data_IF_752949691761
#
_entry.id   IF_752949691761
#
_cell.length_a   1.000
_cell.length_b   1.000
_cell.length_c   1.000
_cell.angle_alpha   90.00
_cell.angle_beta   90.00
_cell.angle_gamma   90.00
#
_symmetry.space_group_name_H-M   'P 1'
#
loop_
_entity.id
_entity.type
_entity.pdbx_description
1 polymer ?
#
# COMPACT_ATOMS: atom_id res chain seq x y z
N UNK A 1 19.14 42.24 -64.09
CA UNK A 1 18.72 42.60 -62.31
C UNK A 1 18.65 40.93 -62.12
N UNK A 2 19.96 40.04 -62.09
CA UNK A 2 19.59 38.61 -61.63
C UNK A 2 20.52 38.31 -60.13
N UNK A 3 19.15 38.40 -59.68
CA UNK A 3 19.54 38.24 -58.17
C UNK A 3 20.13 36.15 -57.89
N UNK A 4 21.32 35.97 -58.23
CA UNK A 4 21.35 34.59 -57.98
C UNK A 4 21.64 34.21 -56.64
N UNK A 5 20.30 33.43 -56.27
CA UNK A 5 20.24 33.18 -54.34
C UNK A 5 21.46 31.75 -54.36
N UNK A 6 22.44 32.34 -53.64
CA UNK A 6 23.54 31.43 -53.36
C UNK A 6 22.70 30.22 -52.16
N UNK A 7 21.86 28.96 -52.45
CA UNK A 7 21.18 27.99 -51.74
C UNK A 7 22.52 27.43 -51.11
N UNK A 8 23.51 27.93 -50.11
CA UNK A 8 24.56 26.93 -49.61
C UNK A 8 23.50 25.71 -49.06
N UNK A 9 23.64 24.11 -49.38
CA UNK A 9 23.45 23.43 -49.16
C UNK A 9 23.99 23.37 -48.11
N UNK A 10 23.85 23.03 -46.70
CA UNK A 10 24.36 22.87 -45.55
C UNK A 10 23.94 21.23 -45.35
N UNK A 11 25.00 20.76 -45.77
CA UNK A 11 24.94 18.99 -45.89
C UNK A 11 25.44 18.87 -44.63
N UNK A 12 24.56 19.05 -43.60
CA UNK A 12 24.84 18.10 -41.89
C UNK A 12 25.49 16.84 -42.31
N UNK A 13 26.12 17.09 -41.56
CA UNK A 13 27.25 15.29 -41.32
C UNK A 13 26.22 14.18 -40.55
N UNK A 14 26.24 13.54 -41.27
CA UNK A 14 25.14 12.10 -40.82
C UNK A 14 25.95 11.59 -39.65
N UNK A 15 26.85 11.95 -39.18
CA UNK A 15 26.87 11.19 -37.78
C UNK A 15 26.47 12.06 -36.37
N UNK A 16 25.73 13.35 -36.77
CA UNK A 16 25.32 14.67 -35.83
C UNK A 16 23.80 13.65 -35.69
N UNK A 17 23.00 13.16 -36.71
CA UNK A 17 21.96 12.96 -36.96
C UNK A 17 22.00 11.05 -36.13
N UNK A 18 22.82 10.29 -35.65
CA UNK A 18 23.01 9.21 -35.52
C UNK A 18 22.94 9.45 -33.68
N UNK A 19 24.02 10.65 -33.10
CA UNK A 19 23.99 10.64 -32.14
C UNK A 19 22.65 11.13 -31.45
N UNK A 20 22.27 12.11 -32.16
CA UNK A 20 20.51 12.82 -32.06
C UNK A 20 19.55 11.57 -31.26
N UNK A 21 19.78 10.77 -32.61
CA UNK A 21 18.54 9.64 -32.43
C UNK A 21 18.86 8.18 -31.09
N UNK A 22 20.23 8.29 -31.06
CA UNK A 22 20.23 7.24 -29.73
C UNK A 22 20.08 7.81 -28.33
N UNK A 23 20.46 9.23 -28.55
CA UNK A 23 20.06 10.10 -26.70
C UNK A 23 18.43 9.71 -26.78
N UNK A 24 17.61 10.32 -27.81
CA UNK A 24 16.25 9.67 -27.59
C UNK A 24 15.35 8.79 -27.31
N UNK A 25 16.27 7.61 -27.90
CA UNK A 25 15.58 6.26 -27.52
C UNK A 25 16.14 5.72 -25.97
N UNK A 26 17.75 6.15 -25.69
CA UNK A 26 17.72 5.89 -24.04
C UNK A 26 16.70 6.86 -23.19
N UNK A 27 16.64 8.09 -23.03
CA UNK A 27 15.95 8.84 -22.56
C UNK A 27 14.49 8.32 -22.09
N UNK A 28 13.83 8.32 -23.36
CA UNK A 28 12.52 7.07 -23.71
C UNK A 28 12.62 6.09 -22.81
N UNK A 29 13.71 4.91 -22.96
CA UNK A 29 13.56 3.81 -21.65
C UNK A 29 13.31 4.09 -20.28
N UNK A 30 14.69 5.30 -19.90
CA UNK A 30 15.00 5.66 -18.61
C UNK A 30 13.17 6.03 -18.23
N UNK A 31 12.91 6.77 -18.84
CA UNK A 31 11.50 7.53 -18.47
C UNK A 31 10.29 6.28 -18.35
N UNK A 32 10.44 5.36 -19.23
CA UNK A 32 9.73 4.08 -19.13
C UNK A 32 9.46 3.26 -17.70
N UNK A 33 11.27 3.24 -17.21
CA UNK A 33 11.41 2.15 -15.77
C UNK A 33 10.82 3.39 -15.21
N UNK A 34 11.44 4.46 -15.13
CA UNK A 34 10.96 5.36 -13.84
C UNK A 34 9.71 5.32 -13.77
N UNK A 35 8.76 5.41 -14.59
CA UNK A 35 6.91 5.30 -14.63
C UNK A 35 6.54 4.16 -14.16
N UNK A 36 7.41 2.95 -14.65
CA UNK A 36 6.96 1.61 -14.47
C UNK A 36 7.53 1.51 -12.84
N UNK A 37 8.15 1.86 -12.29
CA UNK A 37 8.58 1.54 -10.72
C UNK A 37 7.62 2.54 -10.05
N UNK A 38 7.62 4.15 -10.41
CA UNK A 38 6.25 4.74 -9.72
C UNK A 38 5.08 4.20 -9.83
N UNK A 39 4.59 3.65 -10.78
CA UNK A 39 3.22 2.30 -10.90
C UNK A 39 3.16 1.55 -10.18
N UNK A 40 4.12 0.62 -10.22
CA UNK A 40 4.50 -0.51 -9.18
C UNK A 40 4.41 0.08 -7.76
N UNK A 41 4.99 1.07 -7.26
CA UNK A 41 4.99 1.47 -5.99
C UNK A 41 3.41 1.89 -5.72
N UNK A 42 2.74 2.41 -6.45
CA UNK A 42 1.55 2.75 -5.70
C UNK A 42 0.38 1.50 -5.84
N UNK A 43 0.77 0.50 -7.13
CA UNK A 43 0.05 -0.69 -6.79
C UNK A 43 0.26 -1.50 -5.55
N UNK A 44 2.00 -1.36 -5.36
CA UNK A 44 2.56 -2.68 -4.70
C UNK A 44 2.07 -1.95 -2.79
N UNK A 45 2.27 -0.61 -3.05
CA UNK A 45 1.35 0.05 -1.22
C UNK A 45 0.04 -0.44 -1.59
N UNK A 46 -0.68 -0.09 -2.30
CA UNK A 46 -2.07 -0.29 -2.44
C UNK A 46 -2.50 -1.64 -1.96
N UNK A 47 -2.05 -2.56 -2.38
CA UNK A 47 -2.00 -3.69 -2.02
C UNK A 47 -1.90 -4.69 -0.78
N UNK A 48 -0.67 -3.60 -0.26
CA UNK A 48 -0.40 -3.84 1.47
C UNK A 48 -0.97 -3.77 2.36
N UNK A 49 -2.00 -2.21 1.69
CA UNK A 49 -2.84 -1.26 2.55
C UNK A 49 -4.19 -1.86 2.72
N UNK A 50 -4.68 -2.87 1.24
CA UNK A 50 -5.92 -4.02 1.36
C UNK A 50 -5.51 -4.94 2.42
N UNK A 51 -4.04 -5.82 2.34
CA UNK A 51 -3.75 -6.50 2.95
C UNK A 51 -3.73 -6.64 4.32
N UNK A 52 -3.53 -4.96 4.65
CA UNK A 52 -3.54 -5.07 6.06
C UNK A 52 -4.82 -4.65 6.84
N UNK A 53 -6.11 -4.38 6.43
CA UNK A 53 -7.34 -4.14 6.37
C UNK A 53 -7.93 -4.98 6.39
N UNK A 54 -7.60 -6.20 5.11
CA UNK A 54 -7.96 -7.59 5.36
C UNK A 54 -7.62 -8.24 5.92
N UNK A 55 -6.27 -8.22 7.25
CA UNK A 55 -6.23 -9.11 8.09
C UNK A 55 -6.98 -9.33 9.37
N UNK A 56 -6.86 -10.91 9.81
CA UNK A 56 -8.47 -10.92 10.71
C UNK A 56 -8.19 -10.08 11.85
N UNK A 57 -7.51 -10.02 12.45
CA UNK A 57 -7.56 -9.08 13.64
C UNK A 57 -8.07 -8.09 13.25
N UNK A 58 -7.66 -7.25 12.57
CA UNK A 58 -8.12 -5.57 12.01
C UNK A 58 -9.76 -6.21 11.30
N UNK A 59 -9.93 -7.22 10.41
CA UNK A 59 -11.22 -7.44 9.74
C UNK A 59 -12.32 -7.68 10.70
N UNK A 60 -12.29 -8.85 11.67
CA UNK A 60 -13.56 -9.04 12.63
C UNK A 60 -13.81 -8.25 13.45
N UNK A 61 -12.88 -7.30 13.99
CA UNK A 61 -13.59 -6.08 14.66
C UNK A 61 -14.41 -5.26 14.38
N UNK A 62 -14.24 -5.03 12.69
CA UNK A 62 -15.12 -3.79 11.65
C UNK A 62 -16.03 -4.56 11.60
N UNK A 63 -16.06 -5.93 11.31
CA UNK A 63 -17.35 -6.47 10.73
C UNK A 63 -18.18 -6.83 12.46
N UNK A 64 -17.56 -6.91 13.61
CA UNK A 64 -18.01 -7.15 14.67
C UNK A 64 -19.27 -5.83 14.92
N UNK A 65 -18.67 -4.88 14.93
CA UNK A 65 -19.12 -3.11 14.86
C UNK A 65 -20.12 -3.40 13.58
N UNK A 66 -19.82 -3.31 12.40
CA UNK A 66 -20.82 -3.48 11.60
C UNK A 66 -22.23 -4.68 11.67
N UNK A 67 -21.89 -5.66 12.05
CA UNK A 67 -23.15 -6.46 12.50
C UNK A 67 -23.68 -6.08 13.89
N UNK A 68 -23.37 -5.36 14.73
CA UNK A 68 -23.61 -4.90 16.19
C UNK A 68 -24.34 -3.36 15.36
N UNK A 69 -24.05 -3.03 14.30
CA UNK A 69 -24.96 -1.34 14.18
C UNK A 69 -25.89 -1.69 13.26
N UNK A 70 -26.14 -3.11 12.47
CA UNK A 70 -26.98 -3.35 11.45
C UNK A 70 -28.01 -4.69 11.82
N UNK A 71 -27.22 -5.20 13.12
CA UNK A 71 -28.82 -6.06 13.85
C UNK A 71 -28.98 -5.05 15.21
N UNK A 72 -30.49 -5.33 15.96
CA UNK A 72 -30.61 -4.64 16.82
C UNK A 72 -30.29 -6.03 17.82
N UNK A 73 -29.20 -6.66 18.00
CA UNK A 73 -28.90 -7.94 18.42
C UNK A 73 -29.01 -7.32 20.00
N UNK A 74 -28.75 -6.18 21.35
CA UNK A 74 -29.33 -5.79 22.82
C UNK A 74 -31.20 -6.61 22.76
N UNK A 75 -31.47 -5.76 21.64
CA UNK A 75 -33.46 -5.75 21.63
C UNK A 75 -33.65 -7.35 21.68
N UNK A 76 -32.71 -8.54 20.98
CA UNK A 76 -33.04 -9.46 20.31
C UNK A 76 -32.77 -10.15 21.40
N UNK A 77 -31.44 -9.83 22.20
CA UNK A 77 -31.24 -10.71 23.66
C UNK A 77 -32.32 -10.38 24.23
N UNK A 78 -32.50 -8.99 25.20
CA UNK A 78 -33.43 -9.11 26.01
C UNK A 78 -34.92 -9.46 25.93
N UNK A 79 -34.97 -9.85 24.67
CA UNK A 79 -36.08 -10.40 24.45
C UNK A 79 -35.98 -12.11 24.30
N UNK A 80 -34.92 -12.34 23.96
CA UNK A 80 -35.49 -14.04 23.94
C UNK A 80 -34.04 -14.69 24.67
N UNK A 81 -33.20 -14.13 25.47
CA UNK A 81 -32.13 -14.94 26.49
C UNK A 81 -32.77 -15.32 27.36
N UNK A 82 -33.57 -15.02 28.17
CA UNK A 82 -34.56 -15.92 29.36
C UNK A 82 -35.24 -17.16 28.93
N UNK A 83 -35.78 -16.96 27.80
CA UNK A 83 -36.82 -18.06 27.20
C UNK A 83 -35.51 -18.98 26.76
N UNK A 84 -34.15 -18.84 25.70
CA UNK A 84 -33.47 -19.26 25.65
C UNK A 84 -32.60 -20.08 26.48
N UNK A 85 -32.17 -19.81 27.84
CA UNK A 85 -31.73 -20.14 29.20
C UNK A 85 -32.51 -21.09 29.73
N UNK A 86 -33.78 -20.86 29.73
CA UNK A 86 -34.71 -21.67 30.41
C UNK A 86 -34.89 -23.17 29.45
N UNK A 87 -34.56 -22.69 27.69
CA UNK A 87 -34.82 -23.92 26.96
C UNK A 87 -33.14 -24.78 27.44
N UNK A 88 -32.22 -24.20 27.23
CA UNK A 88 -30.80 -24.86 28.02
C UNK A 88 -30.74 -25.53 28.71
N UNK A 89 -31.37 -25.01 30.46
CA UNK A 89 -31.47 -26.15 31.50
C UNK A 89 -32.43 -27.14 31.37
N UNK A 90 -33.19 -27.42 30.47
CA UNK A 90 -34.21 -28.55 29.85
C UNK A 90 -33.43 -30.01 29.32
N UNK A 91 -32.59 -29.06 28.27
CA UNK A 91 -31.50 -30.13 27.32
C UNK A 91 -30.28 -29.23 26.95
N UNK A 92 -28.76 -29.32 27.66
CA UNK A 92 -27.59 -28.98 27.92
C UNK A 92 -27.43 -29.21 26.20
N UNK A 93 -27.74 -30.70 25.48
CA UNK A 93 -26.70 -30.95 24.39
C UNK A 93 -27.58 -30.67 23.30
N UNK A 94 -28.22 -29.56 23.32
CA UNK A 94 -28.88 -28.87 22.01
C UNK A 94 -28.19 -27.30 21.97
N UNK A 95 -28.35 -27.46 20.49
CA UNK A 95 -27.64 -26.00 19.63
C UNK A 95 -28.94 -24.68 19.78
N UNK A 96 -28.71 -23.65 20.04
CA UNK A 96 -29.57 -22.99 20.17
C UNK A 96 -29.46 -21.68 18.63
N UNK A 97 -30.56 -20.85 18.00
CA UNK A 97 -30.22 -20.25 17.52
C UNK A 97 -31.15 -19.22 18.24
N UNK A 98 -30.52 -18.09 17.72
CA UNK A 98 -31.05 -16.97 18.47
C UNK A 98 -32.52 -16.27 17.65
N UNK A 99 -33.75 -16.08 17.54
CA UNK A 99 -34.63 -16.09 16.95
C UNK A 99 -34.69 -14.33 16.00
N UNK A 100 -35.05 -14.28 15.12
CA UNK A 100 -34.92 -13.19 14.54
C UNK A 100 -33.22 -12.66 14.14
N UNK A 101 -32.54 -12.96 14.53
CA UNK A 101 -31.02 -12.27 14.05
C UNK A 101 -30.74 -13.11 12.54
N UNK A 102 -30.25 -11.98 11.73
CA UNK A 102 -29.90 -12.59 10.69
C UNK A 102 -29.25 -13.34 9.94
N UNK A 103 -28.14 -13.80 11.00
CA UNK A 103 -26.76 -14.95 10.54
C UNK A 103 -26.84 -15.98 11.53
N UNK A 104 -26.80 -17.38 10.95
CA UNK A 104 -26.86 -18.59 11.73
C UNK A 104 -25.96 -18.66 12.04
N UNK A 105 -26.24 -18.32 13.98
CA UNK A 105 -24.64 -18.70 14.65
C UNK A 105 -25.60 -19.58 15.54
N UNK A 106 -25.17 -20.37 15.80
CA UNK A 106 -25.47 -21.10 17.10
C UNK A 106 -24.89 -21.52 18.38
N UNK A 107 -25.52 -21.72 19.60
CA UNK A 107 -24.86 -21.38 20.79
C UNK A 107 -25.07 -22.64 21.64
N UNK A 108 -24.63 -23.00 22.17
CA UNK A 108 -24.22 -24.56 23.01
C UNK A 108 -25.26 -24.22 24.39
N UNK A 109 -26.15 -24.88 24.96
CA UNK A 109 -26.86 -25.24 26.08
C UNK A 109 -25.49 -25.01 27.14
N UNK A 110 -24.48 -25.29 27.60
CA UNK A 110 -23.17 -24.27 28.10
C UNK A 110 -22.66 -23.30 27.91
N UNK A 111 -22.92 -22.82 26.98
CA UNK A 111 -22.60 -20.94 26.69
C UNK A 111 -23.31 -20.46 26.63
N UNK A 112 -24.53 -20.52 27.39
CA UNK A 112 -26.03 -19.93 27.33
C UNK A 112 -25.99 -19.68 29.03
N UNK A 113 -25.45 -20.83 29.81
CA UNK A 113 -26.18 -21.26 31.10
C UNK A 113 -24.81 -20.60 31.83
N UNK A 114 -23.68 -20.78 31.08
CA UNK A 114 -22.48 -20.02 31.98
C UNK A 114 -22.16 -18.43 31.37
N UNK A 115 -22.51 -17.84 30.66
CA UNK A 115 -22.24 -16.81 29.67
C UNK A 115 -23.51 -15.41 30.42
N UNK A 116 -23.21 -14.24 31.07
CA UNK A 116 -23.95 -13.45 30.95
C UNK A 116 -24.68 -13.15 30.01
N UNK A 117 -25.59 -11.89 29.62
CA UNK A 117 -25.90 -11.25 28.66
C UNK A 117 -24.79 -10.55 27.92
N UNK A 118 -23.67 -10.35 28.17
CA UNK A 118 -22.67 -9.48 27.73
C UNK A 118 -21.48 -10.32 27.00
N UNK A 119 -21.57 -11.49 27.77
CA UNK A 119 -20.42 -12.44 27.45
C UNK A 119 -21.38 -13.24 26.06
N UNK A 120 -22.62 -13.65 26.20
CA UNK A 120 -23.49 -13.75 25.19
C UNK A 120 -23.58 -13.15 23.80
N UNK A 121 -23.89 -11.60 23.65
CA UNK A 121 -23.47 -10.44 22.81
C UNK A 121 -21.95 -11.13 22.21
N UNK A 122 -21.18 -11.20 22.88
CA UNK A 122 -19.52 -10.56 22.27
C UNK A 122 -19.73 -12.14 21.84
N UNK A 123 -19.89 -13.51 22.01
CA UNK A 123 -20.12 -14.46 21.46
C UNK A 123 -20.67 -14.53 20.24
N UNK A 124 -21.92 -13.98 20.08
CA UNK A 124 -22.84 -13.71 18.78
C UNK A 124 -21.63 -13.18 17.87
N UNK A 125 -21.48 -11.20 18.07
CA UNK A 125 -20.54 -11.00 17.41
C UNK A 125 -19.58 -11.73 16.98
N UNK A 126 -18.76 -11.95 17.34
CA UNK A 126 -17.48 -12.41 17.49
C UNK A 126 -17.47 -13.73 16.21
N UNK A 127 -18.92 -14.72 16.43
CA UNK A 127 -19.40 -15.74 15.76
C UNK A 127 -19.77 -15.53 14.36
N UNK A 128 -20.55 -14.26 14.23
CA UNK A 128 -21.01 -13.74 13.24
C UNK A 128 -19.76 -13.25 12.13
N UNK A 129 -19.15 -12.55 13.13
CA UNK A 129 -17.97 -11.89 12.08
C UNK A 129 -17.12 -13.01 11.64
N UNK A 130 -16.98 -13.62 12.24
CA UNK A 130 -16.20 -14.97 11.60
C UNK A 130 -16.75 -15.67 10.59
N UNK A 131 -18.07 -15.57 10.67
CA UNK A 131 -18.77 -16.29 9.48
C UNK A 131 -18.90 -15.40 8.33
N UNK A 132 -19.17 -14.03 8.62
CA UNK A 132 -18.82 -13.31 7.70
C UNK A 132 -16.98 -12.83 7.09
N UNK A 133 -16.52 -12.90 7.90
CA UNK A 133 -15.00 -13.11 6.86
C UNK A 133 -14.75 -14.29 6.07
N UNK A 134 -15.14 -15.24 6.04
CA UNK A 134 -14.99 -16.42 6.21
C UNK A 134 -16.00 -16.78 4.17
N UNK A 135 -17.29 -16.03 4.71
CA UNK A 135 -18.05 -16.80 3.39
C UNK A 135 -18.63 -15.50 2.92
N UNK A 136 -17.69 -14.36 3.30
CA UNK A 136 -18.38 -12.99 2.34
C UNK A 136 -20.19 -12.94 3.32
N UNK A 137 -20.22 -11.75 2.42
CA UNK A 137 -22.44 -11.57 2.72
C UNK A 137 -23.06 -12.74 2.50
N UNK A 138 -22.66 -13.80 2.12
CA UNK A 138 -23.59 -14.97 2.11
C UNK A 138 -24.16 -15.56 3.39
N UNK A 139 -23.89 -15.07 4.49
CA UNK A 139 -24.70 -15.28 5.54
C UNK A 139 -25.92 -14.02 5.69
N UNK A 140 -26.07 -13.27 5.44
CA UNK A 140 -27.06 -12.32 5.56
C UNK A 140 -28.02 -12.81 4.31
N UNK A 141 -27.67 -13.21 3.30
CA UNK A 141 -28.98 -13.54 2.08
C UNK A 141 -29.08 -14.95 2.25
N UNK A 142 -30.42 -14.93 3.02
CA UNK A 142 -31.14 -16.10 3.61
C UNK A 142 -32.41 -16.51 1.86
N UNK A 143 -32.69 -14.93 1.16
CA UNK A 143 -33.76 -15.52 0.44
C UNK A 143 -33.37 -15.56 -1.43
N UNK A 144 -31.93 -15.50 -1.17
CA UNK A 144 -31.43 -15.18 -2.93
C UNK A 144 -31.54 -14.28 -3.56
N UNK A 145 -32.13 -13.23 -3.62
CA UNK A 145 -33.06 -12.62 -4.08
C UNK A 145 -32.69 -10.70 -4.00
N UNK A 146 -32.08 -10.28 -3.10
CA UNK A 146 -31.73 -9.17 -2.63
C UNK A 146 -30.79 -8.66 -3.61
N UNK A 147 -31.52 -7.75 -5.03
CA UNK A 147 -30.53 -6.93 -5.87
C UNK A 147 -30.02 -5.64 -4.66
N UNK A 148 -28.75 -5.74 -4.84
CA UNK A 148 -28.52 -4.59 -3.76
C UNK A 148 -27.74 -3.44 -4.87
N UNK A 149 -28.31 -2.17 -4.69
CA UNK A 149 -28.16 -1.30 -5.86
C UNK A 149 -26.71 -0.34 -5.53
N UNK A 150 -25.24 -0.37 -6.60
CA UNK A 150 -24.51 0.23 -5.89
C UNK A 150 -23.68 1.22 -5.48
N UNK A 151 -25.19 1.88 -5.39
CA UNK A 151 -24.86 3.52 -5.39
C UNK A 151 -25.82 3.55 -3.70
N UNK A 152 -26.28 2.48 -3.08
CA UNK A 152 -26.87 2.53 -1.80
C UNK A 152 -26.42 2.40 -0.40
N UNK A 153 -26.12 2.80 0.54
CA UNK A 153 -25.57 2.61 1.89
C UNK A 153 -25.29 0.83 2.07
N UNK A 154 -26.09 -0.19 1.35
CA UNK A 154 -25.88 -1.54 1.53
C UNK A 154 -24.96 -2.20 0.64
N UNK A 155 -25.61 -1.21 -0.68
CA UNK A 155 -24.09 -1.11 -2.14
C UNK A 155 -22.40 -1.19 -1.44
N UNK A 156 -22.38 -0.15 -0.53
CA UNK A 156 -21.29 0.27 -0.24
C UNK A 156 -20.83 -0.67 1.17
N UNK A 157 -21.76 -1.17 1.82
CA UNK A 157 -21.73 -2.29 2.98
C UNK A 157 -20.78 -3.21 2.43
N UNK A 158 -21.72 -3.55 1.02
CA UNK A 158 -21.45 -5.29 0.19
C UNK A 158 -19.90 -4.87 -0.75
N UNK A 159 -19.70 -3.69 -0.82
CA UNK A 159 -18.48 -2.92 -0.97
C UNK A 159 -17.09 -3.49 -0.30
N UNK A 160 -17.68 -3.09 0.84
CA UNK A 160 -16.25 -3.08 2.45
C UNK A 160 -16.40 -4.25 2.73
N UNK A 161 -17.56 -5.19 3.19
CA UNK A 161 -17.87 -6.24 3.89
C UNK A 161 -17.57 -7.56 2.83
N UNK A 162 -17.35 -7.41 1.64
CA UNK A 162 -17.83 -8.39 0.33
C UNK A 162 -16.09 -8.04 -0.11
N UNK A 163 -15.41 -6.92 0.72
CA UNK A 163 -13.62 -6.93 0.00
C UNK A 163 -12.98 -7.28 1.66
N UNK A 164 -13.47 -7.36 2.75
CA UNK A 164 -13.27 -7.79 4.04
C UNK A 164 -13.10 -9.80 4.04
N UNK A 165 -12.48 -9.93 3.30
CA UNK A 165 -12.24 -11.28 3.10
C UNK A 165 -11.06 -12.08 3.15
N UNK A 166 -11.01 -13.44 3.72
CA UNK A 166 -9.47 -14.23 3.11
C UNK A 166 -9.03 -14.30 2.35
N UNK A 167 -9.88 -14.92 1.31
CA UNK A 167 -10.12 -14.53 -0.20
C UNK A 167 -9.29 -13.22 -0.40
N UNK A 168 -9.53 -12.35 -0.32
CA UNK A 168 -8.93 -10.66 -0.79
C UNK A 168 -7.65 -10.40 0.04
N UNK A 169 -7.78 -11.31 1.05
CA UNK A 169 -6.14 -10.87 2.15
C UNK A 169 -5.16 -12.10 0.80
N UNK A 170 -5.59 -12.63 0.74
CA UNK A 170 -4.33 -13.81 -0.11
C UNK A 170 -4.17 -13.11 -1.56
N UNK A 171 -5.21 -12.15 -2.37
CA UNK A 171 -5.26 -11.72 -3.52
C UNK A 171 -4.10 -10.62 -3.00
N UNK A 172 -4.46 -10.06 -2.29
CA UNK A 172 -3.86 -8.91 -1.85
C UNK A 172 -2.73 -9.19 -2.38
N UNK A 173 -2.44 -10.21 -1.28
CA UNK A 173 -0.78 -10.89 -0.97
C UNK A 173 -0.33 -11.14 -2.04
N UNK A 174 -0.91 -11.61 -3.17
CA UNK A 174 -0.14 -12.11 -4.44
C UNK A 174 0.09 -10.84 -5.22
N UNK A 175 -0.55 -9.79 -5.50
CA UNK A 175 -1.43 -8.73 -6.35
C UNK A 175 0.32 -7.92 -5.78
N UNK A 176 0.85 -7.41 -4.54
CA UNK A 176 1.68 -6.96 -3.60
C UNK A 176 3.30 -7.62 -4.11
N UNK A 177 3.04 -9.18 -3.69
CA UNK A 177 4.01 -9.59 -4.00
C UNK A 177 4.46 -9.46 -5.89
N UNK A 178 3.26 -9.78 -7.14
CA UNK A 178 3.94 -9.10 -8.46
C UNK A 178 4.40 -7.80 -8.32
N UNK A 179 3.82 -6.90 -7.35
CA UNK A 179 4.35 -5.36 -7.65
C UNK A 179 5.42 -5.19 -6.90
N UNK A 180 6.09 -5.68 -5.81
CA UNK A 180 7.06 -5.99 -5.24
C UNK A 180 8.31 -6.10 -6.10
N UNK A 181 8.02 -7.29 -6.72
CA UNK A 181 8.84 -7.91 -8.35
C UNK A 181 9.12 -7.00 -9.57
N UNK A 182 7.85 -6.65 -9.87
CA UNK A 182 8.16 -5.51 -10.91
C UNK A 182 8.64 -4.28 -10.59
N UNK A 183 8.61 -3.85 -9.33
CA UNK A 183 8.80 -2.39 -8.96
C UNK A 183 10.75 -2.78 -8.58
N UNK A 184 11.32 -4.07 -8.40
CA UNK A 184 12.64 -4.28 -7.87
C UNK A 184 13.23 -4.33 -9.48
N UNK A 185 12.26 -5.17 -10.52
CA UNK A 185 13.56 -5.27 -11.90
C UNK A 185 13.40 -3.96 -12.55
N UNK A 186 12.32 -2.62 -12.34
CA UNK A 186 12.24 -1.75 -12.82
C UNK A 186 13.93 -1.16 -12.06
N UNK A 187 13.70 -0.89 -10.70
CA UNK A 187 14.63 -0.44 -10.15
C UNK A 187 16.27 -0.89 -10.60
N UNK A 188 16.34 -2.34 -10.43
CA UNK A 188 17.44 -2.65 -11.15
C UNK A 188 17.81 -2.39 -12.28
N UNK A 189 16.77 -2.45 -13.29
CA UNK A 189 16.55 -1.70 -15.02
C UNK A 189 17.59 -0.12 -14.27
N UNK A 190 17.06 0.43 -13.61
CA UNK A 190 17.16 1.93 -13.37
C UNK A 190 19.09 2.11 -12.82
N UNK A 191 18.85 1.27 -12.22
CA UNK A 191 20.78 1.34 -11.62
C UNK A 191 21.45 0.69 -12.70
N UNK A 192 21.38 -0.12 -13.62
CA UNK A 192 22.06 -0.94 -14.85
C UNK A 192 22.43 0.21 -15.71
N UNK A 193 21.12 1.34 -16.53
CA UNK A 193 21.28 2.24 -17.28
C UNK A 193 21.90 3.84 -16.69
N UNK A 194 21.67 3.94 -14.75
CA UNK A 194 22.20 5.53 -14.95
C UNK A 194 23.55 5.58 -14.73
N UNK A 195 24.20 6.27 -15.22
CA UNK A 195 25.66 6.75 -14.69
C UNK A 195 25.40 7.45 -13.38
N UNK A 196 26.73 6.77 -12.54
CA UNK A 196 26.89 7.17 -11.16
C UNK A 196 25.68 7.67 -10.02
N UNK A 197 25.91 8.26 -9.38
CA UNK A 197 24.66 7.90 -8.25
C UNK A 197 23.72 8.88 -8.46
N UNK A 198 23.37 9.42 -9.66
CA UNK A 198 21.58 9.75 -10.04
C UNK A 198 21.14 8.79 -10.50
N UNK A 199 20.73 7.74 -10.24
CA UNK A 199 20.57 6.77 -10.39
C UNK A 199 19.43 6.44 -9.35
N UNK A 200 19.96 6.54 -8.02
CA UNK A 200 19.35 6.74 -6.69
C UNK A 200 18.51 7.44 -6.38
N UNK A 201 18.68 8.97 -7.57
CA UNK A 201 17.99 10.20 -6.92
C UNK A 201 16.65 9.68 -7.86
N UNK A 202 17.09 9.74 -9.00
CA UNK A 202 16.00 9.39 -10.37
C UNK A 202 15.07 8.41 -9.41
N UNK A 203 15.39 6.94 -9.06
CA UNK A 203 14.54 6.31 -8.30
C UNK A 203 13.77 6.54 -6.79
N UNK A 204 14.38 7.30 -6.27
CA UNK A 204 13.49 7.98 -4.88
C UNK A 204 12.89 8.75 -5.52
N UNK A 205 12.59 10.02 -6.10
CA UNK A 205 11.85 10.47 -6.99
C UNK A 205 10.67 9.67 -8.02
N UNK A 206 10.92 8.78 -8.55
CA UNK A 206 10.06 7.79 -8.61
C UNK A 206 8.95 7.29 -7.68
N UNK A 207 9.73 6.54 -6.87
CA UNK A 207 9.05 6.38 -5.42
C UNK A 207 7.84 7.03 -4.85
N UNK A 208 8.59 8.55 -4.41
CA UNK A 208 7.71 9.52 -4.03
C UNK A 208 6.93 9.90 -4.76
N UNK A 209 7.34 10.21 -6.48
CA UNK A 209 5.49 9.99 -7.40
C UNK A 209 4.56 9.02 -7.21
N UNK A 210 4.80 7.49 -7.29
CA UNK A 210 3.85 6.72 -7.00
C UNK A 210 3.34 6.90 -5.57
N UNK A 211 4.17 6.96 -4.79
CA UNK A 211 3.53 7.08 -3.34
C UNK A 211 2.75 8.45 -2.85
N UNK A 212 3.05 9.46 -3.53
CA UNK A 212 2.28 10.49 -3.76
C UNK A 212 0.94 10.73 -4.89
N UNK A 213 0.81 10.35 -5.63
CA UNK A 213 -0.36 10.22 -6.35
C UNK A 213 -1.13 9.14 -5.45
N UNK A 214 -0.88 7.85 -5.01
CA UNK A 214 -1.36 7.25 -3.88
C UNK A 214 -2.07 7.86 -2.61
N UNK A 215 -1.46 8.77 -1.94
CA UNK A 215 -1.86 9.48 -0.77
C UNK A 215 -2.54 11.01 -1.28
N UNK A 216 -2.88 11.03 -2.45
CA UNK A 216 -3.68 12.41 -3.27
C UNK A 216 -5.00 11.66 -3.39
N UNK A 217 -4.85 10.18 -3.72
CA UNK A 217 -6.54 9.58 -3.99
C UNK A 217 -7.02 8.98 -3.24
N UNK A 218 -5.97 8.35 -2.25
CA UNK A 218 -6.32 8.01 -1.11
C UNK A 218 -6.96 9.67 -0.06
N UNK A 219 -6.32 10.61 0.03
CA UNK A 219 -6.87 11.64 0.62
C UNK A 219 -8.25 11.66 0.28
N UNK A 220 -8.22 11.69 -1.35
CA UNK A 220 -9.52 12.49 -2.07
C UNK A 220 -10.76 10.99 -1.69
N UNK A 221 -10.88 9.94 -1.48
CA UNK A 221 -11.23 8.84 -1.39
C UNK A 221 -11.52 9.03 0.58
N UNK A 222 -10.79 9.11 1.36
CA UNK A 222 -11.08 9.79 3.19
C UNK A 222 -12.07 10.96 3.22
N UNK A 223 -11.66 12.45 2.13
CA UNK A 223 -12.45 13.55 2.14
C UNK A 223 -13.82 12.55 2.09
N UNK A 224 -14.05 12.35 0.59
CA UNK A 224 -15.24 11.95 -0.02
C UNK A 224 -16.14 10.96 0.88
N UNK A 225 -15.71 10.29 1.77
CA UNK A 225 -16.22 9.42 2.77
C UNK A 225 -16.79 10.09 3.87
N UNK A 226 -15.74 11.46 4.09
CA UNK A 226 -16.90 12.42 5.08
C UNK A 226 -17.74 13.27 4.54
N UNK A 227 -18.46 12.91 2.82
CA UNK A 227 -19.18 14.24 2.93
C UNK A 227 -20.60 13.41 2.97
N UNK A 228 -21.57 12.21 3.18
CA UNK A 228 -22.95 11.90 3.14
C UNK A 228 -23.21 12.62 4.49
N UNK A 229 -24.51 13.24 3.84
CA UNK A 229 -25.18 13.83 4.62
C UNK A 229 -26.24 13.49 5.24
N UNK A 230 -26.25 13.73 7.09
CA UNK A 230 -27.72 13.31 8.01
C UNK A 230 -27.12 13.27 9.05
N UNK A 231 -28.26 13.07 9.98
CA UNK A 231 -27.59 12.99 11.70
C UNK A 231 -28.06 11.99 12.21
N UNK A 232 -28.15 10.54 11.26
CA UNK A 232 -28.49 9.45 11.19
C UNK A 232 -27.00 8.54 11.82
N UNK A 233 -27.49 8.08 13.14
CA UNK A 233 -26.16 7.75 13.99
C UNK A 233 -25.93 6.34 12.64
N UNK A 234 -26.03 5.89 12.26
CA UNK A 234 -25.83 4.54 11.55
C UNK A 234 -24.55 5.19 10.19
N UNK A 235 -25.18 6.52 9.79
CA UNK A 235 -24.73 7.13 8.59
C UNK A 235 -23.39 7.09 9.09
N UNK A 236 -22.94 7.91 10.45
CA UNK A 236 -22.18 8.29 11.43
C UNK A 236 -21.32 7.32 11.66
N UNK A 237 -21.40 6.86 12.10
CA UNK A 237 -20.85 5.49 12.69
C UNK A 237 -19.98 4.40 11.17
N UNK A 238 -20.69 4.46 10.08
CA UNK A 238 -20.20 3.74 8.97
C UNK A 238 -19.39 4.66 8.64
N UNK A 239 -19.33 5.91 8.66
CA UNK A 239 -18.59 6.71 8.19
C UNK A 239 -17.11 6.51 9.03
N UNK A 240 -17.18 6.60 10.00
CA UNK A 240 -16.02 6.33 10.92
C UNK A 240 -15.41 5.33 10.74
N UNK A 241 -16.22 3.93 10.48
CA UNK A 241 -15.21 2.55 10.52
C UNK A 241 -14.83 3.11 8.84
N UNK A 242 -15.31 3.89 7.88
CA UNK A 242 -14.91 3.91 6.37
C UNK A 242 -13.18 4.53 6.37
N UNK A 243 -13.49 6.13 7.38
CA UNK A 243 -11.92 6.63 7.39
C UNK A 243 -11.07 6.11 8.36
N UNK A 244 -11.47 5.37 9.50
CA UNK A 244 -11.46 4.09 9.73
C UNK A 244 -10.02 3.77 8.87
N UNK A 245 -10.77 2.69 8.09
CA UNK A 245 -10.08 1.77 7.21
C UNK A 245 -9.13 3.07 6.04
N UNK A 246 -9.54 3.90 5.37
CA UNK A 246 -9.06 4.76 4.27
C UNK A 246 -8.14 5.15 5.18
N UNK A 247 -7.59 5.64 6.24
CA UNK A 247 -6.65 5.80 7.51
C UNK A 247 -5.22 5.23 7.41
N UNK A 248 -5.44 3.28 6.72
CA UNK A 248 -4.54 2.63 6.75
C UNK A 248 -3.55 2.98 5.40
N UNK A 249 -4.42 3.26 4.11
CA UNK A 249 -3.43 3.52 3.33
C UNK A 249 -2.89 5.32 3.35
N UNK A 250 -3.59 5.86 3.61
CA UNK A 250 -3.10 7.60 3.84
C UNK A 250 -1.61 7.23 4.68
N UNK A 251 -1.66 6.90 5.65
CA UNK A 251 -0.64 6.06 6.48
C UNK A 251 0.84 5.51 5.91
N UNK A 252 0.43 4.26 4.75
CA UNK A 252 1.52 3.74 4.10
C UNK A 252 2.19 4.30 3.17
N UNK A 253 1.15 5.23 2.33
CA UNK A 253 1.98 6.19 1.32
C UNK A 253 2.67 7.17 2.13
N UNK A 254 2.01 7.81 3.07
CA UNK A 254 2.96 8.67 3.94
C UNK A 254 4.46 8.72 4.32
N UNK A 255 4.47 7.35 4.86
CA UNK A 255 5.76 6.72 4.88
C UNK A 255 6.65 6.12 3.83
N UNK A 256 5.89 5.33 2.75
CA UNK A 256 6.81 5.29 1.54
C UNK A 256 6.88 6.74 0.82
N UNK A 257 6.72 8.03 0.52
CA UNK A 257 6.51 8.95 0.28
C UNK A 257 7.97 9.71 1.09
N UNK A 258 8.01 9.91 2.54
CA UNK A 258 9.41 10.51 3.06
C UNK A 258 10.20 9.52 2.73
N UNK A 259 10.16 8.07 2.62
CA UNK A 259 10.96 7.45 2.13
C UNK A 259 11.89 7.49 1.04
N UNK A 260 11.01 8.07 -0.04
CA UNK A 260 11.42 8.18 -1.32
C UNK A 260 12.10 9.98 -1.39
N UNK A 261 11.67 10.58 -0.45
CA UNK A 261 12.23 11.65 -0.77
C UNK A 261 13.91 11.95 -0.08
N UNK A 262 13.40 11.10 1.53
CA UNK A 262 14.91 10.98 1.95
C UNK A 262 16.01 9.85 1.10
N UNK A 263 15.91 8.94 -0.01
CA UNK A 263 16.82 8.42 -0.69
C UNK A 263 17.02 9.35 -1.77
N UNK A 264 16.17 10.47 -2.12
CA UNK A 264 16.69 11.19 -3.13
C UNK A 264 17.16 12.16 -2.61
N UNK A 265 17.02 13.20 -1.62
CA UNK A 265 17.78 14.16 -0.76
C UNK A 265 18.90 13.59 -0.27
N UNK A 266 19.37 12.73 0.11
CA UNK A 266 20.86 11.75 0.25
C UNK A 266 21.71 11.71 -0.55
N UNK A 267 21.24 11.15 -1.65
CA UNK A 267 21.61 10.66 -2.56
C UNK A 267 22.83 11.87 -3.06
N UNK A 268 22.83 13.43 -3.52
CA UNK A 268 23.81 14.27 -3.83
C UNK A 268 24.61 14.37 -2.54
N UNK A 269 24.05 14.31 -1.39
CA UNK A 269 25.28 14.58 0.06
C UNK A 269 26.37 13.55 0.02
N UNK A 270 25.90 12.25 -0.47
CA UNK A 270 26.65 11.21 -0.52
C UNK A 270 27.99 11.40 -1.79
N UNK A 271 26.90 11.93 -2.56
CA UNK A 271 28.28 12.13 -3.95
C UNK A 271 29.41 13.28 -3.19
N UNK A 272 29.14 14.14 -2.26
CA UNK A 272 29.53 15.30 -2.32
C UNK A 272 30.85 14.75 -1.38
N UNK A 273 30.25 13.73 -0.09
CA UNK A 273 31.06 13.23 0.76
C UNK A 273 32.50 12.18 0.24
N UNK A 274 31.78 11.32 -1.09
CA UNK A 274 32.88 10.64 -1.59
C UNK A 274 33.75 11.45 -2.63
N UNK A 275 33.41 12.82 -3.56
CA UNK A 275 34.59 13.50 -3.92
C UNK A 275 35.50 14.01 -2.84
N UNK A 276 35.20 14.38 -1.69
CA UNK A 276 35.88 14.88 -0.20
C UNK A 276 37.31 13.92 -0.29
N UNK A 277 36.61 12.36 -0.26
CA UNK A 277 37.20 11.27 0.56
C UNK A 277 38.76 11.31 -0.64
N UNK A 278 38.39 11.04 -1.87
CA UNK A 278 39.24 11.45 -3.27
C UNK A 278 40.66 12.54 -3.19
N UNK A 279 40.38 13.41 -2.32
CA UNK A 279 41.13 14.60 -2.29
C UNK A 279 42.11 14.40 -1.00
N UNK A 280 41.93 13.42 -0.16
CA UNK A 280 43.25 13.33 0.66
C UNK A 280 44.72 12.48 -0.23
N UNK A 281 45.71 13.64 -0.94
CA UNK A 281 46.73 12.73 -1.22
C UNK A 281 47.17 12.18 -0.60
N UNK A 282 47.36 11.31 -1.09
CA UNK A 282 48.36 10.03 -0.40
C UNK A 282 49.64 10.40 0.14
N UNK A 283 50.46 11.44 0.85
CA UNK A 283 51.40 11.72 0.82
C UNK A 283 52.42 10.67 0.37
N UNK A 284 53.27 11.28 -0.91
CA UNK A 284 53.57 10.53 -1.56
C UNK A 284 55.02 10.19 -0.79
N UNK A 285 55.34 8.87 0.14
CA UNK A 285 56.57 8.86 1.11
C UNK A 285 57.46 8.15 0.51
N UNK A 286 58.13 9.15 -0.18
CA UNK A 286 59.72 8.18 -1.33
C UNK A 286 60.37 9.42 -2.29
N UNK A 287 60.31 10.62 -1.93
CA UNK A 287 61.43 11.57 -2.16
C UNK A 287 62.35 11.59 -0.99
N UNK A 288 63.23 10.20 -0.19
CA UNK A 288 64.59 10.54 -0.19
C UNK A 288 65.16 11.65 -0.99
N UNK A 289 65.30 12.77 -0.23
CA UNK A 289 66.60 13.58 -1.01
C UNK A 289 67.91 12.44 -0.72
N UNK A 290 68.01 12.07 -2.12
CA UNK A 290 69.38 11.22 -2.48
C UNK A 290 70.77 12.36 -2.42
N UNK A 291 71.20 12.53 -1.32
CA UNK A 291 72.15 12.98 -0.93
C UNK A 291 73.49 13.25 -1.66
N UNK A 292 73.67 14.20 -2.42
CA UNK A 292 74.98 14.13 -3.61
C UNK A 292 76.05 14.53 -2.74
N UNK A 293 76.40 13.68 -2.53
CA UNK A 293 77.78 13.47 -1.53
C UNK A 293 78.59 13.27 -2.81
N UNK A 294 78.97 13.72 -3.05
CA UNK A 294 81.43 14.37 -3.30
C UNK A 294 81.72 13.26 -3.52
N UNK A 295 82.01 12.48 -4.61
CA UNK A 295 83.30 11.90 -4.91
C UNK A 295 83.89 11.84 -6.57
N UNK A 296 85.33 12.62 -6.43
CA UNK A 296 85.71 12.07 -7.89
C UNK A 296 85.69 13.38 -8.86
N UNK A 297 86.92 13.80 -9.36
CA UNK A 297 88.55 13.27 -9.40
C UNK A 297 89.22 14.43 -9.68
N UNK A 298 90.04 14.64 -9.36
CA UNK A 298 91.86 15.45 -9.59
C UNK A 298 92.27 14.63 -10.46
N UNK A 299 92.54 14.46 -11.77
CA UNK A 299 93.82 14.15 -12.45
C UNK A 299 93.77 14.21 -14.29
N UNK A 300 94.46 15.23 -14.52
CA UNK A 300 95.92 14.83 -15.64
C UNK A 300 96.23 16.05 -16.01
N UNK A 301 97.44 16.31 -16.05
CA UNK A 301 98.05 17.14 -16.43
C UNK A 301 99.07 16.82 -17.39
#
# INVERSE_FOLDING_TARGET
MTVEAGRRERRGHPMERRRFERDHSAAGREAALLFAAALAVLVLVAAVSIRQATAPGSAIGVIEDGVAATTEIDLLLDQHLATLQEQARKDQDQTYALPGFPIEVFLTGEELLELDQAGVRDLLLRRSAHSVYDQGLKPFDRTGNQQVSFLSLQGQMDLVLGNLTGTRHSQAGMVALVAGLAFAGAAVGVLLFAEGFSGFRKLGLAVAGGAGLGLLLSGLAWFAAGLPGGNDPFVTEFRDILRSLLGVPIRDYGVVLIAGLLVAALTPLASLLATSAETTPVGDPGHETAGEEDWESGAHA
#
